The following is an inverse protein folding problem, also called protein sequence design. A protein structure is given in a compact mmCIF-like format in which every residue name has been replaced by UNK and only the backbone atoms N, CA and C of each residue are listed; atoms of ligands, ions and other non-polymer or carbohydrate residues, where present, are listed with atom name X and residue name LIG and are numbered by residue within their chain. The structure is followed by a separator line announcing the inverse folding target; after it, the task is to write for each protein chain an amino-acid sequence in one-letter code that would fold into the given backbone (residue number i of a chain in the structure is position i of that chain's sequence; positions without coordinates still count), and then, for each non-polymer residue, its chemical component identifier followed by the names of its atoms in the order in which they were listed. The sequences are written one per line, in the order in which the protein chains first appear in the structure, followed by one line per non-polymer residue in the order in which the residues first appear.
data_IF_281099588140
#
_entry.id   IF_281099588140
#
_cell.length_a   1.000
_cell.length_b   1.000
_cell.length_c   1.000
_cell.angle_alpha   90.00
_cell.angle_beta   90.00
_cell.angle_gamma   90.00
#
_symmetry.space_group_name_H-M   'P 1'
#
loop_
_entity.id
_entity.type
_entity.pdbx_description
1 polymer ?
#
# COMPACT_ATOMS: atom_id res chain seq x y z
N UNK A 1 -17.58 -57.80 16.14
CA UNK A 1 -16.96 -56.30 16.56
C UNK A 1 -15.53 -55.84 15.85
N UNK A 2 -15.45 -55.88 14.87
CA UNK A 2 -14.29 -55.31 13.72
C UNK A 2 -14.79 -53.82 12.97
N UNK A 3 -16.22 -53.29 12.83
CA UNK A 3 -16.27 -52.85 12.01
C UNK A 3 -15.97 -50.96 13.18
N UNK A 4 -16.28 -51.42 14.58
CA UNK A 4 -15.98 -50.17 15.52
C UNK A 4 -14.63 -49.59 15.49
N UNK A 5 -13.76 -50.58 15.20
CA UNK A 5 -12.40 -49.99 14.92
C UNK A 5 -12.01 -49.56 14.16
N UNK A 6 -12.34 -49.59 12.76
CA UNK A 6 -12.35 -49.21 11.72
C UNK A 6 -12.51 -47.72 11.54
N UNK A 7 -14.04 -47.59 12.03
CA UNK A 7 -14.62 -46.11 12.34
C UNK A 7 -14.10 -45.40 13.32
N UNK A 8 -13.49 -45.94 14.19
CA UNK A 8 -12.84 -45.08 14.98
C UNK A 8 -11.37 -44.75 13.98
N UNK A 9 -10.51 -45.15 13.64
CA UNK A 9 -9.45 -44.75 12.94
C UNK A 9 -9.72 -43.94 11.53
N UNK A 10 -10.51 -43.87 11.22
CA UNK A 10 -11.12 -43.30 9.78
C UNK A 10 -11.15 -41.48 10.72
N UNK A 11 -11.89 -41.48 11.27
CA UNK A 11 -12.27 -40.50 12.39
C UNK A 11 -10.66 -39.62 12.80
N UNK A 12 -9.85 -40.44 12.94
CA UNK A 12 -9.01 -40.03 14.28
C UNK A 12 -7.92 -39.31 12.73
N UNK A 13 -7.80 -39.71 11.30
CA UNK A 13 -7.05 -39.54 10.28
C UNK A 13 -7.99 -38.20 9.78
N UNK A 14 -9.01 -38.27 10.16
CA UNK A 14 -10.00 -36.62 9.38
C UNK A 14 -9.86 -35.83 10.35
N UNK A 15 -9.35 -35.92 11.78
CA UNK A 15 -9.03 -34.44 12.50
C UNK A 15 -7.78 -34.11 12.48
N UNK A 16 -6.64 -35.10 11.99
CA UNK A 16 -5.37 -35.03 11.61
C UNK A 16 -5.50 -33.92 10.62
N UNK A 17 -5.86 -33.80 9.56
CA UNK A 17 -5.72 -33.26 8.13
C UNK A 17 -6.46 -31.89 8.60
N UNK A 18 -7.14 -31.16 9.45
CA UNK A 18 -7.71 -30.35 9.65
C UNK A 18 -6.54 -28.95 10.25
N UNK A 19 -5.48 -29.59 10.92
CA UNK A 19 -4.52 -28.71 11.34
C UNK A 19 -3.33 -28.10 10.48
N UNK A 20 -3.62 -28.71 9.11
CA UNK A 20 -2.81 -28.32 8.09
C UNK A 20 -2.60 -27.19 7.75
N UNK A 21 -2.31 -25.87 8.56
CA UNK A 21 -2.06 -24.48 7.90
C UNK A 21 -2.87 -23.53 7.80
N UNK A 22 -3.25 -23.08 8.93
CA UNK A 22 -3.35 -21.48 9.13
C UNK A 22 -2.03 -20.75 9.12
N UNK A 23 -1.30 -20.54 8.11
CA UNK A 23 -0.44 -20.04 7.71
C UNK A 23 -1.07 -18.40 8.31
N UNK A 24 -0.96 -17.96 8.77
CA UNK A 24 -0.81 -16.82 9.17
C UNK A 24 -0.12 -16.04 8.37
N UNK A 25 -0.39 -15.39 7.26
CA UNK A 25 0.28 -14.16 6.63
C UNK A 25 0.77 -13.38 7.77
N UNK A 26 2.13 -13.25 7.90
CA UNK A 26 2.71 -11.89 8.93
C UNK A 26 2.42 -10.53 8.37
N UNK A 27 1.11 -9.95 8.69
CA UNK A 27 0.87 -8.87 7.91
C UNK A 27 1.84 -8.01 8.19
N UNK A 28 2.45 -7.78 7.00
CA UNK A 28 3.71 -6.35 6.18
C UNK A 28 3.19 -5.43 6.69
N UNK A 29 3.90 -4.58 7.50
CA UNK A 29 4.01 -3.55 7.79
C UNK A 29 4.04 -2.32 6.35
N UNK A 30 3.31 -1.52 5.86
CA UNK A 30 3.76 -0.30 5.20
C UNK A 30 4.16 1.11 5.35
N UNK A 31 5.00 1.42 4.56
CA UNK A 31 5.83 2.81 4.36
C UNK A 31 5.87 3.42 3.65
N UNK A 32 6.15 4.69 3.61
CA UNK A 32 5.87 5.83 2.43
C UNK A 32 7.10 6.14 2.04
N UNK A 33 7.62 5.88 0.44
CA UNK A 33 8.79 6.49 0.66
C UNK A 33 8.49 8.03 -0.93
N UNK A 34 9.56 8.67 -0.46
CA UNK A 34 9.66 9.60 -1.48
C UNK A 34 11.03 9.92 -2.21
N UNK A 35 10.68 10.56 -3.40
CA UNK A 35 12.19 10.97 -4.38
C UNK A 35 13.41 11.73 -3.11
N UNK A 36 14.52 11.35 -3.65
CA UNK A 36 15.41 12.33 -2.95
C UNK A 36 15.09 13.55 -2.93
N UNK A 37 14.57 14.40 -4.51
CA UNK A 37 14.26 15.50 -4.49
C UNK A 37 13.20 16.44 -3.81
N UNK A 38 12.52 15.43 -3.10
CA UNK A 38 11.53 16.37 -1.74
C UNK A 38 11.77 16.59 -1.17
N UNK A 39 11.54 18.20 -0.53
CA UNK A 39 12.33 18.73 0.78
C UNK A 39 12.02 18.44 2.14
N UNK A 40 10.85 17.58 2.05
CA UNK A 40 10.37 17.18 3.58
C UNK A 40 10.85 15.57 3.79
N UNK A 41 10.38 15.56 5.02
CA UNK A 41 11.05 14.28 5.69
C UNK A 41 9.88 13.49 6.51
N UNK A 42 8.71 14.76 6.92
CA UNK A 42 7.84 14.22 7.25
C UNK A 42 6.68 14.81 7.08
N UNK A 43 5.52 14.49 6.77
CA UNK A 43 4.26 14.77 6.85
C UNK A 43 2.55 14.80 7.57
N UNK A 44 2.33 15.33 7.83
CA UNK A 44 0.83 15.10 8.79
C UNK A 44 -0.05 14.06 7.79
N UNK A 45 -0.76 13.09 8.35
CA UNK A 45 -1.86 11.88 7.91
C UNK A 45 -2.86 12.61 6.85
N UNK A 46 -3.03 14.24 7.21
CA UNK A 46 -4.24 14.79 6.72
C UNK A 46 -3.85 15.48 5.56
N UNK A 47 -2.28 15.99 5.38
CA UNK A 47 -2.07 16.31 4.29
C UNK A 47 -1.72 14.98 3.06
N UNK A 48 -1.32 14.05 3.54
CA UNK A 48 -0.79 12.85 2.98
C UNK A 48 -2.75 11.85 2.27
N UNK A 49 -3.15 12.32 2.15
CA UNK A 49 -4.54 12.10 2.65
C UNK A 49 -5.37 13.14 1.06
N UNK A 50 -5.15 14.62 1.29
CA UNK A 50 -5.43 15.48 0.23
C UNK A 50 -4.39 15.34 -1.16
N UNK A 51 -3.17 14.82 -0.81
CA UNK A 51 -2.31 14.42 -2.00
C UNK A 51 -2.65 13.60 -2.90
N UNK A 52 -3.33 12.13 -1.94
CA UNK A 52 -3.57 11.38 -2.57
C UNK A 52 -5.45 11.47 -3.43
N UNK A 53 -5.88 12.20 -2.48
CA UNK A 53 -7.41 12.81 -3.40
C UNK A 53 -7.20 13.91 -4.29
N UNK A 54 -5.91 14.11 -4.77
CA UNK A 54 -5.76 15.29 -5.82
C UNK A 54 -6.06 16.78 -5.35
N UNK A 55 -6.23 16.79 -4.00
CA UNK A 55 -6.05 18.23 -3.37
C UNK A 55 -4.77 18.88 -2.95
N UNK A 56 -3.67 18.55 -3.13
CA UNK A 56 -2.58 18.95 -2.85
C UNK A 56 -1.67 18.44 -3.90
N UNK A 57 -0.72 19.43 -4.33
CA UNK A 57 -0.63 19.04 -5.58
C UNK A 57 1.08 19.82 -6.00
N UNK A 58 1.63 19.81 -5.08
CA UNK A 58 3.04 20.51 -4.98
C UNK A 58 3.35 20.42 -3.55
N UNK A 59 4.45 19.68 -3.19
CA UNK A 59 5.50 20.34 -2.28
C UNK A 59 5.71 21.76 -1.50
N UNK A 60 6.19 22.18 -0.91
CA UNK A 60 6.65 23.12 -0.68
C UNK A 60 8.04 24.04 -1.57
N UNK A 61 7.83 24.61 -1.49
CA UNK A 61 8.86 25.52 -3.48
C UNK A 61 8.29 25.17 -4.44
N UNK A 62 7.48 24.51 -5.02
CA UNK A 62 6.30 23.76 -5.70
C UNK A 62 6.75 22.97 -6.70
N UNK A 63 7.44 22.40 -5.94
CA UNK A 63 7.50 20.56 -6.53
C UNK A 63 6.89 20.10 -6.96
N UNK A 64 6.34 19.54 -7.86
CA UNK A 64 5.09 18.64 -8.02
C UNK A 64 5.00 17.63 -7.69
N UNK A 65 3.88 17.14 -7.16
CA UNK A 65 3.83 15.68 -6.51
C UNK A 65 2.98 14.98 -7.32
N UNK A 66 3.89 13.95 -7.41
CA UNK A 66 3.81 12.59 -8.36
C UNK A 66 3.06 10.94 -7.49
N UNK A 67 2.25 11.06 -7.14
CA UNK A 67 2.14 9.98 -6.12
C UNK A 67 2.08 8.47 -7.44
N UNK A 68 1.90 7.83 -6.48
CA UNK A 68 1.40 6.34 -7.17
C UNK A 68 1.15 5.20 -6.20
N UNK A 69 0.34 4.11 -6.47
CA UNK A 69 -0.33 3.59 -5.78
C UNK A 69 0.43 2.39 -5.83
N UNK A 70 -0.59 1.11 -5.26
CA UNK A 70 -0.02 -0.12 -5.43
C UNK A 70 -1.68 -0.83 -5.87
N UNK A 71 -1.82 -1.82 -6.63
CA UNK A 71 -2.76 -2.41 -6.97
C UNK A 71 -4.08 -2.67 -6.17
N UNK A 72 -5.01 -2.17 -5.90
CA UNK A 72 -6.01 -2.75 -4.54
C UNK A 72 -6.12 -4.09 -4.71
N UNK A 73 -5.77 -5.02 -5.52
CA UNK A 73 -5.42 -6.35 -5.32
C UNK A 73 -4.62 -6.83 -4.29
N UNK A 74 -3.52 -6.62 -3.67
CA UNK A 74 -2.77 -6.45 -3.27
C UNK A 74 -2.65 -6.31 -1.50
N UNK A 75 -2.48 -7.07 -0.38
CA UNK A 75 -3.02 -6.64 0.89
C UNK A 75 -2.43 -5.51 1.11
N UNK A 76 -1.40 -4.68 0.57
CA UNK A 76 -0.91 -3.62 0.86
C UNK A 76 -1.48 -2.55 0.11
N UNK A 77 -2.27 -2.28 -0.69
CA UNK A 77 -3.07 -1.91 -1.56
C UNK A 77 -4.23 -1.72 -0.56
N UNK A 78 -5.03 -2.56 -0.50
CA UNK A 78 -6.26 -2.56 0.51
C UNK A 78 -5.97 -2.08 1.41
N UNK A 79 -5.09 -2.57 2.32
CA UNK A 79 -4.77 -2.04 3.76
C UNK A 79 -4.46 -0.02 3.54
N UNK A 80 -3.94 0.30 2.49
CA UNK A 80 -4.07 1.83 2.41
C UNK A 80 -5.28 2.51 2.24
N UNK A 81 -6.20 1.43 1.37
CA UNK A 81 -7.52 2.28 1.08
C UNK A 81 -8.17 2.45 2.39
N UNK A 82 -8.04 1.83 3.12
CA UNK A 82 -8.87 0.88 4.77
C UNK A 82 -8.23 2.02 5.77
N UNK A 83 -7.38 1.62 6.24
CA UNK A 83 -5.86 1.98 7.00
C UNK A 83 -5.87 3.84 6.84
N UNK A 84 -5.39 4.04 5.54
CA UNK A 84 -5.05 5.68 5.65
C UNK A 84 -6.07 6.36 5.17
N UNK A 85 -7.19 5.99 3.57
CA UNK A 85 -7.39 6.67 3.31
C UNK A 85 -8.78 6.39 3.98
N UNK A 86 -9.37 5.73 4.57
CA UNK A 86 -10.83 5.54 4.84
C UNK A 86 -11.96 5.42 4.34
N UNK A 87 -11.62 4.52 2.88
CA UNK A 87 -12.26 4.84 2.19
C UNK A 87 -12.35 3.60 0.79
N UNK A 88 -13.16 2.76 0.23
CA UNK A 88 -12.77 1.97 -0.68
C UNK A 88 -12.09 2.19 -1.95
N UNK A 89 -11.61 1.59 -2.71
CA UNK A 89 -11.22 1.98 -4.21
C UNK A 89 -11.90 2.49 -5.19
N UNK A 90 -13.07 1.98 -4.65
CA UNK A 90 -14.39 2.55 -5.98
C UNK A 90 -14.70 4.25 -5.65
N UNK A 91 -14.74 4.47 -4.10
CA UNK A 91 -14.95 5.79 -3.46
C UNK A 91 -13.45 6.76 -4.48
N UNK A 92 -12.34 6.25 -4.29
CA UNK A 92 -11.12 6.88 -4.31
C UNK A 92 -11.58 7.01 -6.18
N UNK A 93 -11.70 6.00 -6.65
CA UNK A 93 -11.16 6.10 -8.17
C UNK A 93 -12.27 6.76 -8.56
N UNK A 94 -13.93 6.94 -8.32
CA UNK A 94 -14.97 8.09 -8.36
C UNK A 94 -14.37 9.74 -8.50
N UNK A 95 -13.40 9.72 -7.58
CA UNK A 95 -12.88 10.89 -7.27
C UNK A 95 -12.05 11.45 -8.14
N UNK A 96 -11.33 10.83 -8.64
CA UNK A 96 -9.94 10.57 -9.79
C UNK A 96 -10.61 10.69 -10.88
N UNK A 97 -11.70 9.82 -11.51
CA UNK A 97 -12.61 10.36 -12.40
C UNK A 97 -13.29 11.75 -12.64
N UNK A 98 -13.38 12.35 -12.02
CA UNK A 98 -13.93 13.68 -11.73
C UNK A 98 -12.68 14.51 -12.03
N UNK A 99 -11.56 14.37 -11.19
CA UNK A 99 -10.34 15.27 -12.10
C UNK A 99 -9.78 15.32 -12.93
N UNK A 100 -9.75 14.01 -13.37
CA UNK A 100 -9.09 13.86 -14.61
C UNK A 100 -10.32 14.28 -16.07
N UNK A 101 -11.78 14.08 -15.14
CA UNK A 101 -12.59 14.99 -16.74
C UNK A 101 -12.48 16.38 -16.08
N UNK A 102 -11.90 16.47 -15.18
CA UNK A 102 -12.27 18.74 -15.39
C UNK A 102 -10.49 18.99 -16.12
N UNK A 103 -9.59 18.13 -16.39
CA UNK A 103 -8.61 18.21 -16.88
C UNK A 103 -7.34 18.66 -15.66
N UNK A 104 -8.05 18.45 -14.30
CA UNK A 104 -6.70 18.96 -13.77
C UNK A 104 -6.00 18.46 -12.93
N UNK A 105 -5.72 17.20 -12.79
CA UNK A 105 -4.69 16.49 -12.86
C UNK A 105 -4.73 14.97 -13.34
N UNK A 106 -3.99 14.46 -14.12
CA UNK A 106 -3.46 13.00 -14.31
C UNK A 106 -4.23 12.08 -12.96
N UNK A 107 -4.50 10.82 -12.89
CA UNK A 107 -4.58 10.34 -11.82
C UNK A 107 -3.50 9.72 -11.25
N UNK A 108 -2.66 9.39 -10.25
CA UNK A 108 -1.93 8.34 -9.53
C UNK A 108 -1.70 7.41 -10.51
N UNK A 109 -0.39 6.44 -10.87
CA UNK A 109 -0.03 5.51 -11.35
C UNK A 109 -0.29 4.50 -10.09
N UNK A 110 -0.88 3.30 -10.48
CA UNK A 110 -1.05 2.20 -10.25
C UNK A 110 -0.21 1.26 -10.75
N UNK A 111 0.67 0.60 -9.60
CA UNK A 111 1.67 -0.91 -9.79
C UNK A 111 1.38 -2.04 -8.89
N UNK A 112 2.08 -3.25 -9.41
CA UNK A 112 1.77 -4.89 -8.80
C UNK A 112 2.28 -5.16 -7.88
N UNK A 113 3.71 -4.44 -8.33
CA UNK A 113 5.00 -4.92 -7.07
C UNK A 113 5.75 -3.74 -6.22
N UNK A 114 6.22 -4.12 -5.50
CA UNK A 114 6.97 -2.90 -4.44
C UNK A 114 8.23 -2.27 -5.64
N UNK A 115 9.05 -3.21 -6.46
CA UNK A 115 9.81 -3.23 -7.16
C UNK A 115 9.20 -2.10 -8.04
N UNK A 116 8.48 -1.76 -8.91
CA UNK A 116 7.48 -1.04 -9.77
C UNK A 116 7.20 0.26 -8.99
N UNK A 117 7.07 0.35 -7.25
CA UNK A 117 7.05 1.65 -6.84
C UNK A 117 8.04 2.28 -6.88
N UNK A 118 9.58 1.51 -6.36
CA UNK A 118 10.15 1.72 -5.84
C UNK A 118 11.21 2.29 -7.35
N UNK A 119 10.81 1.63 -8.58
CA UNK A 119 11.58 2.34 -9.50
C UNK A 119 10.55 3.81 -10.31
N UNK A 120 9.45 3.87 -9.89
CA UNK A 120 8.99 4.77 -10.24
C UNK A 120 9.20 6.12 -9.09
N UNK A 121 9.06 6.05 -7.73
CA UNK A 121 9.69 7.15 -7.09
C UNK A 121 11.08 7.02 -7.49
N UNK A 122 12.24 6.63 -7.80
CA UNK A 122 13.01 6.92 -8.01
C UNK A 122 13.35 7.65 -9.48
N UNK A 123 12.57 7.28 -10.23
CA UNK A 123 12.50 8.13 -11.51
C UNK A 123 11.98 9.19 -12.15
N UNK A 124 11.08 10.00 -10.74
CA UNK A 124 10.35 11.19 -10.94
C UNK A 124 10.24 11.96 -9.83
N UNK A 125 10.87 13.15 -9.80
CA UNK A 125 11.10 14.42 -9.27
C UNK A 125 9.65 14.60 -8.73
N UNK A 126 9.60 14.65 -7.36
CA UNK A 126 8.63 14.72 -6.58
C UNK A 126 7.69 13.22 -6.58
N UNK A 127 8.40 12.10 -6.94
CA UNK A 127 7.50 10.77 -6.54
C UNK A 127 7.33 10.66 -4.96
N UNK A 128 5.94 10.06 -5.24
CA UNK A 128 5.36 9.22 -3.55
C UNK A 128 4.95 8.05 -3.98
N UNK A 129 5.12 7.17 -3.44
CA UNK A 129 4.54 5.77 -2.58
C UNK A 129 5.06 5.07 -1.36
N UNK A 130 4.10 3.65 -1.53
CA UNK A 130 4.63 3.01 0.00
C UNK A 130 4.83 1.36 -0.81
N UNK A 131 5.61 0.98 0.08
CA UNK A 131 6.21 -0.28 0.00
C UNK A 131 6.32 -1.05 1.11
N UNK A 132 6.19 -2.82 1.25
CA UNK A 132 6.56 -3.39 2.51
C UNK A 132 7.61 -3.13 3.52
N UNK A 133 7.85 -2.75 4.70
CA UNK A 133 9.16 -2.39 5.31
C UNK A 133 10.19 -2.93 5.24
N UNK A 134 10.00 -4.24 4.88
CA UNK A 134 11.42 -5.58 4.55
C UNK A 134 12.34 -4.74 3.00
N UNK A 135 11.08 -4.08 2.15
CA UNK A 135 12.42 -3.51 0.78
C UNK A 135 12.56 -2.17 1.22
N UNK A 136 12.95 -1.75 2.52
CA UNK A 136 14.11 -0.37 2.82
C UNK A 136 15.44 -0.73 2.83
N UNK A 137 15.71 -1.87 2.77
CA UNK A 137 17.43 -2.12 2.91
C UNK A 137 17.30 -2.05 1.14
N UNK A 138 18.88 -0.99 0.49
CA UNK A 138 19.22 -1.19 -0.84
C UNK A 138 18.14 -0.06 -1.01
N UNK A 139 17.63 0.85 -1.06
CA UNK A 139 17.02 1.67 -1.65
C UNK A 139 17.69 2.90 -2.03
N UNK A 140 17.37 3.13 -3.19
CA UNK A 140 18.85 4.24 -4.12
C UNK A 140 17.56 4.97 -4.81
N UNK A 141 17.87 6.65 -4.71
CA UNK A 141 16.89 7.55 -5.48
C UNK A 141 15.87 8.17 -4.85
N UNK A 142 15.40 6.44 -3.43
CA UNK A 142 14.31 6.97 -2.26
C UNK A 142 14.62 7.56 -0.79
N UNK A 143 13.89 8.03 -0.38
CA UNK A 143 14.09 7.96 1.05
C UNK A 143 12.57 8.02 1.08
N UNK A 144 12.55 7.78 3.04
CA UNK A 144 11.56 7.27 3.93
C UNK A 144 10.93 8.66 4.46
N UNK A 145 9.61 8.53 3.67
CA UNK A 145 8.36 10.01 4.88
C UNK A 145 8.04 9.34 6.05
N UNK A 146 7.91 10.48 7.25
CA UNK A 146 7.14 10.35 8.18
C UNK A 146 5.92 10.70 7.99
N UNK A 147 5.19 9.91 8.51
CA UNK A 147 3.62 10.60 8.71
C UNK A 147 3.24 10.79 10.14
N UNK A 148 3.17 11.48 10.34
CA UNK A 148 2.52 11.99 11.58
C UNK A 148 1.16 11.46 11.81
N UNK A 149 1.54 10.76 13.35
CA UNK A 149 0.02 10.17 13.63
C UNK A 149 -0.01 8.67 12.71
N UNK A 150 0.94 8.30 11.87
CA UNK A 150 0.65 7.03 11.37
C UNK A 150 2.62 6.05 10.64
N UNK A 151 2.95 5.88 12.22
CA UNK A 151 4.55 5.42 11.88
C UNK A 151 4.57 3.98 10.69
N UNK A 152 3.42 3.28 10.61
CA UNK A 152 3.53 2.06 9.44
C UNK A 152 2.11 1.79 9.70
N UNK A 153 1.40 1.59 8.42
CA UNK A 153 0.29 0.78 8.27
C UNK A 153 -0.01 -0.57 7.83
#
# INVERSE_FOLDING_TARGET
MKYFQKLRMTFLLGILLCMAGTMSAQEEKGVFIVNESVPVESISKKDLEKIYLGKMKAWEGKLKISPCLMDEKTELGERFFDDVLDMSYRKFSGIWRKIVFSGSSPAPAEFKTSEEVIEYVSQHDGGMGFIPESMLEGLEGCKVLKIEGLESF
#
